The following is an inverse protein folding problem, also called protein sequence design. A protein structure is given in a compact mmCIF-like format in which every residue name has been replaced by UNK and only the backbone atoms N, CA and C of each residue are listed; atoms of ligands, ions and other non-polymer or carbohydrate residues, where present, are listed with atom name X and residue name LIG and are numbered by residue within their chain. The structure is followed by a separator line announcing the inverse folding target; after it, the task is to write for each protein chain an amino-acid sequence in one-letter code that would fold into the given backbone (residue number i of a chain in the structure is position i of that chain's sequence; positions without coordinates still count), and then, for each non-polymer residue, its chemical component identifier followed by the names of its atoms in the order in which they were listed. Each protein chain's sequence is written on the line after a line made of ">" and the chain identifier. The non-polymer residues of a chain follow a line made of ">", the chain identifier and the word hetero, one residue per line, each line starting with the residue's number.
data_IF_390735934850
#
_entry.id   IF_390735934850
#
_cell.length_a   1.000
_cell.length_b   1.000
_cell.length_c   1.000
_cell.angle_alpha   90.00
_cell.angle_beta   90.00
_cell.angle_gamma   90.00
#
_symmetry.space_group_name_H-M   'P 1'
#
loop_
_entity.id
_entity.type
_entity.pdbx_description
1 polymer ?
#
# COMPACT_ATOMS: atom_id res chain seq x y z
N UNK A 1 -10.88 6.45 -22.59
CA UNK A 1 -12.08 6.31 -23.70
C UNK A 1 -10.42 5.91 -25.23
N UNK A 2 -9.40 6.26 -25.14
CA UNK A 2 -8.69 6.44 -26.19
C UNK A 2 -8.21 4.66 -26.21
N UNK A 3 -8.32 4.10 -25.14
CA UNK A 3 -7.91 2.49 -25.27
C UNK A 3 -8.70 1.68 -25.87
N UNK A 4 -9.79 2.10 -26.25
CA UNK A 4 -11.12 0.87 -27.60
C UNK A 4 -10.76 1.18 -28.80
N UNK A 5 -9.61 1.74 -29.26
CA UNK A 5 -9.04 2.02 -30.43
C UNK A 5 -7.94 1.48 -31.24
N UNK A 6 -7.15 0.98 -30.46
CA UNK A 6 -5.85 0.08 -30.53
C UNK A 6 -6.29 -1.33 -30.83
N UNK A 7 -6.62 -1.92 -31.48
CA UNK A 7 -6.48 -3.10 -31.92
C UNK A 7 -5.93 -4.66 -31.46
N UNK A 8 -4.74 -4.10 -30.72
CA UNK A 8 -3.63 -4.99 -30.52
C UNK A 8 -3.30 -4.83 -28.77
N UNK A 9 -4.25 -5.63 -28.16
CA UNK A 9 -4.23 -6.80 -27.23
C UNK A 9 -2.94 -7.80 -27.37
N UNK A 10 -1.69 -8.20 -27.48
CA UNK A 10 -1.39 -9.23 -27.69
C UNK A 10 -0.11 -9.04 -27.84
N UNK A 11 0.68 -8.29 -27.04
CA UNK A 11 1.96 -7.96 -27.01
C UNK A 11 2.73 -7.70 -25.61
N UNK A 12 3.85 -8.31 -25.31
CA UNK A 12 4.52 -8.28 -23.91
C UNK A 12 4.51 -6.96 -23.50
N UNK A 13 4.44 -6.13 -24.06
CA UNK A 13 4.78 -4.32 -23.92
C UNK A 13 3.24 -3.73 -23.43
N UNK A 14 3.02 -3.95 -22.06
CA UNK A 14 1.72 -2.63 -21.68
C UNK A 14 2.07 -1.00 -22.52
N UNK A 15 1.41 -0.69 -23.24
CA UNK A 15 1.04 0.82 -24.48
C UNK A 15 0.81 1.60 -23.77
N UNK A 16 0.25 1.69 -22.11
CA UNK A 16 -0.76 2.79 -21.39
C UNK A 16 0.07 2.98 -20.34
N UNK A 17 -0.22 3.96 -19.92
CA UNK A 17 0.34 4.25 -18.38
C UNK A 17 -1.19 5.25 -18.44
N UNK A 18 -0.99 5.21 -16.76
CA UNK A 18 -2.57 5.99 -15.65
C UNK A 18 -1.51 7.31 -16.38
N UNK A 19 -2.34 8.35 -16.31
CA UNK A 19 -2.08 9.86 -16.00
C UNK A 19 -1.82 10.86 -15.00
N UNK A 20 -2.78 9.66 -13.56
CA UNK A 20 -2.93 10.09 -12.41
C UNK A 20 -3.00 9.09 -11.79
N UNK A 21 -2.41 8.48 -11.82
CA UNK A 21 -2.30 7.01 -11.11
C UNK A 21 -3.23 5.71 -11.19
N UNK A 22 -3.53 4.73 -10.48
CA UNK A 22 -4.36 3.49 -10.86
C UNK A 22 -5.66 4.37 -10.11
N UNK A 23 -6.78 4.18 -10.51
CA UNK A 23 -8.24 4.09 -10.26
C UNK A 23 -8.52 5.76 -10.50
N UNK A 24 -8.01 6.45 -11.55
CA UNK A 24 -8.23 7.94 -11.95
C UNK A 24 -8.91 7.72 -13.16
N UNK A 25 -9.02 6.25 -13.91
CA UNK A 25 -9.53 6.27 -15.34
C UNK A 25 -9.48 6.91 -15.94
N UNK A 26 -8.13 7.46 -15.82
CA UNK A 26 -7.27 8.43 -17.59
C UNK A 26 -5.84 7.21 -17.29
N UNK A 27 -6.16 7.28 -19.23
CA UNK A 27 -5.20 6.65 -19.04
C UNK A 27 -4.09 7.02 -20.44
N UNK A 28 -2.91 6.78 -21.01
CA UNK A 28 -2.08 7.64 -21.98
C UNK A 28 -1.04 6.41 -22.91
N UNK A 29 -0.81 6.77 -23.66
CA UNK A 29 0.41 5.52 -23.95
C UNK A 29 1.78 5.97 -23.46
N UNK A 30 2.48 4.89 -23.37
CA UNK A 30 3.61 4.54 -22.50
C UNK A 30 5.03 5.33 -22.76
N UNK A 31 4.76 6.26 -24.11
CA UNK A 31 5.79 7.37 -24.88
C UNK A 31 5.67 8.14 -24.50
N UNK A 32 4.91 8.89 -23.01
CA UNK A 32 5.21 10.08 -22.53
C UNK A 32 6.58 9.97 -21.57
N UNK A 33 7.41 10.66 -21.97
CA UNK A 33 8.77 11.20 -21.34
C UNK A 33 8.06 12.01 -20.12
N UNK A 34 8.32 10.80 -19.06
CA UNK A 34 8.31 11.42 -17.57
C UNK A 34 9.35 11.66 -17.03
N UNK A 35 9.99 12.65 -16.95
CA UNK A 35 11.33 12.98 -16.07
C UNK A 35 10.93 12.31 -14.66
N UNK A 36 12.22 11.82 -14.31
CA UNK A 36 11.85 10.74 -13.01
C UNK A 36 11.74 11.28 -11.80
N UNK A 37 11.10 12.44 -11.35
CA UNK A 37 10.78 13.02 -10.10
C UNK A 37 9.23 12.89 -10.29
N UNK A 38 8.27 12.56 -11.31
CA UNK A 38 6.96 13.23 -10.87
C UNK A 38 6.15 12.06 -10.61
N UNK A 39 5.90 11.74 -9.32
CA UNK A 39 5.11 11.01 -8.85
C UNK A 39 3.44 11.84 -9.26
N UNK A 40 2.76 11.43 -10.20
CA UNK A 40 1.65 12.70 -10.26
C UNK A 40 0.53 12.49 -9.44
N UNK A 41 0.38 11.49 -8.65
CA UNK A 41 -0.69 11.50 -7.35
C UNK A 41 -0.22 12.26 -6.44
N UNK A 42 1.22 12.37 -6.03
CA UNK A 42 1.48 13.45 -4.98
C UNK A 42 1.82 14.49 -5.18
N UNK A 43 1.69 15.27 -6.23
CA UNK A 43 1.90 16.34 -6.65
C UNK A 43 0.51 17.07 -6.77
N UNK A 44 -0.26 16.22 -7.65
CA UNK A 44 -2.06 16.67 -7.57
C UNK A 44 -2.75 16.62 -6.05
N UNK A 45 -2.56 15.83 -5.15
CA UNK A 45 -2.57 15.50 -3.71
C UNK A 45 -2.03 16.97 -3.31
N UNK A 46 -0.77 17.52 -3.34
CA UNK A 46 -0.18 18.50 -2.55
C UNK A 46 -0.26 19.35 -3.19
N UNK A 47 -1.00 19.76 -4.05
CA UNK A 47 -1.59 20.91 -4.83
C UNK A 47 -2.81 21.48 -4.25
N UNK A 48 -4.07 19.96 -4.45
CA UNK A 48 -5.18 20.16 -3.67
C UNK A 48 -5.04 20.74 -2.20
N UNK A 49 -3.77 19.83 -1.21
CA UNK A 49 -3.73 20.87 -0.01
C UNK A 49 -2.92 22.30 -0.16
N UNK A 50 -2.15 22.72 -1.16
CA UNK A 50 -2.24 24.16 -1.38
C UNK A 50 -2.98 24.64 -1.45
N UNK A 51 -3.81 24.30 -2.43
CA UNK A 51 -5.24 25.27 -2.69
C UNK A 51 -6.37 25.12 -1.60
N UNK A 52 -6.07 24.39 -0.73
CA UNK A 52 -7.35 24.62 0.54
C UNK A 52 -7.50 25.95 1.27
N UNK A 53 -8.26 26.39 1.25
CA UNK A 53 -8.56 27.80 1.72
C UNK A 53 -8.63 27.09 3.56
N UNK A 54 -7.30 26.66 4.11
CA UNK A 54 -6.86 26.17 5.66
C UNK A 54 -5.51 27.39 6.46
N UNK A 55 -5.50 26.97 7.65
CA UNK A 55 -4.11 27.78 8.47
C UNK A 55 -2.95 26.70 7.43
N UNK A 56 -1.93 27.91 7.53
CA UNK A 56 -0.87 27.87 6.97
C UNK A 56 -0.09 26.21 7.88
N UNK A 57 -0.57 26.57 8.86
CA UNK A 57 0.39 25.37 10.12
C UNK A 57 -0.60 23.92 9.65
N UNK A 58 -1.85 23.79 9.17
CA UNK A 58 -2.31 22.88 8.86
C UNK A 58 -2.26 22.34 7.52
N UNK A 59 -1.82 23.08 6.51
CA UNK A 59 -1.25 22.63 5.04
C UNK A 59 0.09 21.99 5.57
N UNK A 60 1.17 22.44 6.13
CA UNK A 60 2.55 22.32 6.47
C UNK A 60 2.07 20.37 7.48
N UNK A 61 1.24 20.74 7.94
CA UNK A 61 1.27 19.32 8.79
C UNK A 61 0.58 18.12 7.59
N UNK A 62 -0.47 18.65 6.98
CA UNK A 62 -0.83 17.41 5.83
C UNK A 62 0.50 17.23 4.50
N UNK A 63 1.55 18.33 4.31
CA UNK A 63 2.17 17.98 3.57
C UNK A 63 3.07 16.79 4.12
N UNK A 64 3.68 17.62 5.55
CA UNK A 64 4.39 16.36 5.82
C UNK A 64 3.30 14.88 6.14
N UNK A 65 2.54 14.92 6.49
CA UNK A 65 1.87 13.67 6.33
C UNK A 65 2.02 12.86 5.32
N UNK A 66 1.78 13.67 4.24
CA UNK A 66 2.12 12.91 3.22
C UNK A 66 3.43 12.16 2.43
N UNK A 67 4.34 13.08 2.80
CA UNK A 67 5.69 12.77 2.44
C UNK A 67 6.00 11.63 3.20
N UNK A 68 5.30 11.66 4.39
CA UNK A 68 6.37 10.35 5.40
C UNK A 68 5.25 9.18 5.25
N UNK A 69 4.25 9.49 4.43
CA UNK A 69 3.41 7.87 3.75
C UNK A 69 4.44 7.70 2.81
N UNK A 70 4.69 8.44 1.97
CA UNK A 70 5.65 8.05 1.26
C UNK A 70 6.91 7.29 1.47
N UNK A 71 8.33 8.00 2.08
CA UNK A 71 8.48 7.45 2.63
C UNK A 71 8.99 5.95 3.15
N UNK A 72 7.72 5.84 3.79
CA UNK A 72 7.22 4.59 4.50
C UNK A 72 6.81 3.12 3.82
N UNK A 73 6.11 3.63 2.72
CA UNK A 73 5.89 2.94 1.49
C UNK A 73 7.26 2.61 0.96
N UNK A 74 7.62 3.49 0.68
CA UNK A 74 9.23 3.06 -0.11
C UNK A 74 10.17 1.93 0.89
N UNK A 75 10.48 2.20 2.34
CA UNK A 75 11.12 1.66 3.18
C UNK A 75 10.36 -0.17 3.23
N UNK A 76 9.03 0.14 2.87
CA UNK A 76 8.09 -1.10 3.01
C UNK A 76 8.08 -2.01 2.26
N UNK A 77 8.40 -1.45 0.54
CA UNK A 77 8.56 -1.86 -0.72
C UNK A 77 10.05 -2.61 -0.79
N UNK A 78 11.24 -2.02 -0.24
CA UNK A 78 12.70 -2.82 0.27
C UNK A 78 12.66 -3.21 0.77
N UNK A 79 12.14 -3.65 2.04
CA UNK A 79 11.70 -4.65 2.92
C UNK A 79 11.24 -5.86 2.39
N UNK A 80 10.40 -5.58 1.97
CA UNK A 80 9.55 -7.36 2.02
C UNK A 80 9.70 -7.31 -0.06
N UNK A 81 9.37 -6.66 -0.83
CA UNK A 81 9.88 -6.53 -1.73
C UNK A 81 8.16 -7.37 -2.87
N UNK A 82 7.40 -7.89 -2.16
CA UNK A 82 6.32 -8.92 -2.34
C UNK A 82 4.95 -8.54 -1.23
N UNK A 83 3.75 -9.01 -1.49
CA UNK A 83 2.75 -8.98 -0.38
C UNK A 83 3.38 -10.50 0.16
N UNK A 84 2.91 -10.28 1.59
CA UNK A 84 3.65 -11.01 2.44
C UNK A 84 2.73 -12.46 2.86
N UNK A 85 2.01 -12.57 2.29
CA UNK A 85 0.42 -13.06 2.42
C UNK A 85 0.33 -14.15 0.54
N UNK A 86 0.03 -13.37 -0.09
CA UNK A 86 0.33 -13.89 -1.66
C UNK A 86 1.20 -13.95 -2.42
N UNK A 87 2.30 -13.19 -2.30
CA UNK A 87 3.81 -13.25 -3.39
C UNK A 87 3.33 -12.50 -4.10
N UNK A 88 2.58 -11.52 -4.17
CA UNK A 88 1.86 -10.71 -5.50
C UNK A 88 3.37 -9.54 -5.24
N UNK A 89 4.20 -9.61 -6.33
CA UNK A 89 5.26 -8.53 -6.44
C UNK A 89 5.06 -7.17 -7.42
N UNK A 90 4.32 -6.60 -7.85
CA UNK A 90 3.57 -5.80 -8.48
C UNK A 90 3.07 -5.05 -7.27
N UNK A 91 4.21 -4.10 -7.34
CA UNK A 91 4.35 -2.66 -6.77
C UNK A 91 3.15 -1.91 -6.66
N UNK A 92 2.50 -2.06 -7.72
CA UNK A 92 1.33 -1.11 -8.29
C UNK A 92 -0.03 -1.78 -7.54
N UNK A 93 0.00 -3.05 -7.12
CA UNK A 93 -0.74 -3.86 -6.79
C UNK A 93 -1.26 -3.98 -5.27
N UNK A 94 0.30 -3.02 -4.46
CA UNK A 94 0.65 -3.54 -3.68
C UNK A 94 0.42 -2.40 -2.24
N UNK A 95 0.18 -2.44 -1.05
CA UNK A 95 -0.36 -1.24 0.01
C UNK A 95 0.38 -1.84 1.09
N UNK A 96 1.57 -0.74 1.51
CA UNK A 96 2.38 -0.55 2.72
C UNK A 96 1.22 -0.08 4.19
N UNK A 97 0.54 -1.34 4.81
CA UNK A 97 0.34 -1.14 6.01
C UNK A 97 0.78 -1.12 7.27
N UNK A 98 0.08 0.32 7.77
CA UNK A 98 0.90 0.30 9.24
C UNK A 98 0.24 -0.73 10.33
N UNK A 99 1.00 -1.62 11.10
CA UNK A 99 0.66 -2.24 12.30
C UNK A 99 0.34 -1.39 13.70
N UNK A 100 0.78 -1.07 14.10
CA UNK A 100 0.24 0.38 14.94
C UNK A 100 -0.37 1.87 14.37
N UNK A 101 -1.57 1.93 14.26
CA UNK A 101 -2.37 2.50 13.55
C UNK A 101 -1.48 4.04 13.88
N UNK A 102 -1.23 4.78 12.69
CA UNK A 102 -0.54 5.96 12.28
C UNK A 102 -0.99 7.03 13.66
N UNK A 103 -2.51 7.16 13.94
CA UNK A 103 -2.34 7.93 14.89
C UNK A 103 -1.90 7.95 16.28
N UNK A 104 -1.83 6.51 16.83
CA UNK A 104 -0.49 6.18 18.05
C UNK A 104 0.52 6.02 17.83
N UNK A 105 0.77 5.79 17.26
CA UNK A 105 2.23 6.07 16.38
C UNK A 105 2.95 7.12 16.88
N UNK A 106 4.40 6.82 16.87
CA UNK A 106 5.72 8.47 17.40
C UNK A 106 5.93 8.57 15.92
N UNK A 107 6.79 9.48 15.55
CA UNK A 107 7.29 10.12 14.36
C UNK A 107 8.37 8.76 14.06
N UNK A 108 8.95 8.55 14.75
CA UNK A 108 9.98 7.11 14.68
C UNK A 108 8.96 5.93 13.87
N UNK A 109 8.24 5.95 14.51
CA UNK A 109 7.30 4.39 13.95
C UNK A 109 6.62 4.44 12.91
N UNK A 110 6.16 5.88 12.62
CA UNK A 110 5.33 5.63 11.73
C UNK A 110 6.47 5.84 10.35
N UNK A 111 7.85 6.35 10.55
CA UNK A 111 8.65 6.14 9.03
C UNK A 111 9.45 4.18 9.43
N UNK A 112 8.89 3.78 10.23
CA UNK A 112 9.85 2.27 10.56
C UNK A 112 9.43 1.38 9.50
N UNK A 113 10.31 0.43 8.93
CA UNK A 113 9.49 -0.44 8.46
C UNK A 113 9.29 -1.75 8.97
N UNK A 114 9.70 -1.37 10.28
CA UNK A 114 9.06 -2.60 11.59
C UNK A 114 8.02 -2.07 11.55
N UNK A 115 7.55 -1.28 11.52
CA UNK A 115 5.85 -1.02 11.85
C UNK A 115 4.87 -1.28 10.78
N UNK A 116 5.33 -1.91 10.13
CA UNK A 116 4.71 -1.83 8.64
C UNK A 116 4.39 -3.20 7.98
N UNK A 117 3.63 -3.90 6.97
CA UNK A 117 3.62 -4.97 6.42
C UNK A 117 3.05 -4.89 5.06
N UNK A 118 3.66 -5.05 3.79
CA UNK A 118 3.34 -5.09 2.23
C UNK A 118 2.08 -6.35 2.37
N UNK A 119 1.11 -5.66 2.04
CA UNK A 119 0.00 -6.15 1.55
C UNK A 119 -0.71 -5.84 0.37
N UNK A 120 -1.15 -7.02 -0.36
CA UNK A 120 -2.45 -6.84 -1.69
C UNK A 120 -3.56 -6.18 -0.71
N UNK A 121 -4.25 -5.65 -1.71
CA UNK A 121 -5.63 -4.95 -1.28
C UNK A 121 -6.64 -5.71 -0.31
N UNK A 122 -6.98 -6.67 -0.93
CA UNK A 122 -7.80 -7.57 -0.04
C UNK A 122 -6.98 -7.97 1.18
N UNK A 123 -6.07 -8.23 1.60
CA UNK A 123 -5.30 -8.46 2.84
C UNK A 123 -5.00 -6.82 3.88
N UNK A 124 -5.08 -6.30 3.19
CA UNK A 124 -4.65 -4.99 3.74
C UNK A 124 -5.79 -4.29 4.21
N UNK A 125 -6.84 -4.45 3.52
CA UNK A 125 -8.56 -4.19 3.89
C UNK A 125 -8.60 -5.28 5.12
N UNK A 126 -8.92 -6.60 5.07
CA UNK A 126 -8.99 -7.36 6.70
C UNK A 126 -8.19 -7.85 7.71
N UNK A 127 -6.96 -6.67 7.34
CA UNK A 127 -5.75 -6.32 8.39
C UNK A 127 -6.32 -4.66 9.34
N UNK A 128 -6.49 -4.27 8.12
CA UNK A 128 -6.81 -2.47 8.56
C UNK A 128 -8.18 -2.54 9.76
N UNK A 129 -9.16 -3.66 9.46
CA UNK A 129 -10.84 -3.89 10.02
C UNK A 129 -10.79 -5.04 10.95
N UNK A 130 -9.34 -5.68 11.18
CA UNK A 130 -9.28 -6.18 12.51
C UNK A 130 -9.80 -7.72 12.47
N UNK A 131 -9.68 -8.02 11.05
CA UNK A 131 -10.71 -9.50 10.45
C UNK A 131 -9.11 -10.54 10.28
N UNK A 132 -8.78 -9.89 10.20
CA UNK A 132 -6.68 -10.76 10.57
C UNK A 132 -5.43 -10.20 11.19
N UNK A 133 -5.00 -10.80 11.93
CA UNK A 133 -4.20 -10.37 12.51
C UNK A 133 -2.73 -11.63 12.62
N UNK A 134 -2.05 -11.02 13.01
CA UNK A 134 -1.02 -12.08 12.89
C UNK A 134 -0.10 -12.67 14.74
N UNK A 135 -0.01 -13.62 14.90
CA UNK A 135 0.47 -14.19 16.05
C UNK A 135 2.28 -13.69 16.20
N UNK A 136 2.65 -14.28 17.39
CA UNK A 136 4.46 -13.49 17.83
C UNK A 136 5.02 -14.49 16.91
N UNK A 137 4.71 -15.51 16.11
CA UNK A 137 5.50 -16.23 14.83
C UNK A 137 5.15 -16.19 13.64
N UNK A 138 4.73 -14.73 13.43
CA UNK A 138 4.06 -14.01 12.16
C UNK A 138 3.06 -14.94 11.55
N UNK A 139 2.45 -16.26 11.81
CA UNK A 139 0.93 -17.15 11.51
C UNK A 139 0.01 -16.13 10.94
N UNK A 140 -0.64 -16.20 10.35
CA UNK A 140 -2.34 -15.49 10.64
C UNK A 140 -3.13 -16.16 11.43
N UNK A 141 -3.89 -14.91 12.28
CA UNK A 141 -4.67 -14.97 13.12
C UNK A 141 -6.30 -14.61 12.73
N UNK A 142 -7.32 -15.34 12.18
CA UNK A 142 -8.52 -15.08 11.80
C UNK A 142 -9.52 -14.82 12.99
N UNK A 143 -10.07 -13.71 12.78
CA UNK A 143 -11.47 -13.37 13.53
C UNK A 143 -12.52 -13.84 13.10
N UNK A 144 -13.30 -14.44 14.49
CA UNK A 144 -14.53 -14.92 14.57
C UNK A 144 -15.14 -14.47 14.33
N UNK A 145 -15.39 -12.92 13.34
CA UNK A 145 -16.56 -12.06 12.91
C UNK A 145 -16.53 -12.49 11.52
N UNK A 146 -15.38 -13.20 10.85
CA UNK A 146 -15.32 -13.63 9.52
C UNK A 146 -16.47 -14.71 9.18
N UNK A 147 -17.11 -15.05 8.14
CA UNK A 147 -17.53 -16.19 8.34
C UNK A 147 -16.87 -17.41 7.71
N UNK A 148 -17.09 -18.61 7.43
CA UNK A 148 -16.29 -19.61 7.52
C UNK A 148 -16.41 -19.78 5.70
N UNK A 149 -17.58 -19.17 4.96
CA UNK A 149 -17.65 -19.28 3.77
C UNK A 149 -16.35 -18.09 3.52
N UNK A 150 -16.59 -16.94 3.52
CA UNK A 150 -15.70 -16.32 3.21
C UNK A 150 -13.93 -16.19 3.34
N UNK A 151 -13.53 -16.93 4.93
CA UNK A 151 -12.52 -17.82 5.20
C UNK A 151 -12.17 -18.66 4.08
N UNK A 152 -12.80 -19.45 3.80
CA UNK A 152 -12.89 -20.82 2.60
C UNK A 152 -11.93 -19.99 1.14
N UNK A 153 -12.76 -18.25 0.85
CA UNK A 153 -12.30 -17.65 -0.27
C UNK A 153 -11.20 -17.26 -0.34
N UNK A 154 -10.57 -16.76 0.67
CA UNK A 154 -9.06 -15.83 1.08
C UNK A 154 -7.80 -16.46 0.85
N UNK A 155 -7.73 -17.30 0.53
CA UNK A 155 -6.74 -18.55 0.66
C UNK A 155 -5.45 -18.51 1.25
N UNK A 156 -6.12 -18.28 3.15
CA UNK A 156 -4.82 -18.06 4.33
C UNK A 156 -4.43 -19.63 4.36
N UNK A 157 -2.99 -19.84 4.52
CA UNK A 157 -2.40 -21.25 5.26
C UNK A 157 -2.57 -20.30 6.77
N UNK A 158 -3.08 -20.70 7.68
CA UNK A 158 -2.71 -21.05 8.65
C UNK A 158 -1.59 -20.96 9.57
N UNK A 159 -0.59 -22.35 8.99
CA UNK A 159 0.02 -22.79 9.49
C UNK A 159 1.36 -22.30 9.31
N UNK A 160 1.05 -21.37 8.34
CA UNK A 160 2.67 -21.21 7.02
C UNK A 160 2.78 -19.69 8.29
N UNK A 161 4.39 -19.51 8.10
CA UNK A 161 4.87 -18.01 8.72
C UNK A 161 5.42 -17.31 7.57
N UNK A 162 4.28 -16.18 8.03
CA UNK A 162 4.75 -15.25 6.34
C UNK A 162 5.50 -14.34 6.37
N UNK A 163 6.48 -13.80 8.33
CA UNK A 163 7.78 -13.13 8.00
C UNK A 163 8.74 -13.89 8.62
N UNK A 164 9.59 -14.34 8.29
CA UNK A 164 10.67 -14.85 8.86
C UNK A 164 11.77 -14.09 10.13
N UNK A 165 11.82 -14.44 11.40
CA UNK A 165 12.93 -13.61 11.98
C UNK A 165 12.08 -12.37 12.22
N UNK A 166 11.07 -11.97 12.65
CA UNK A 166 10.14 -10.73 13.04
C UNK A 166 11.20 -10.12 14.29
N UNK A 167 11.45 -8.71 13.80
CA UNK A 167 11.86 -7.82 15.01
C UNK A 167 11.13 -7.64 16.37
N UNK A 168 11.77 -7.08 17.61
CA UNK A 168 10.90 -7.06 18.37
C UNK A 168 10.61 -6.16 18.48
N UNK A 169 10.66 -5.32 17.89
CA UNK A 169 9.67 -3.99 17.54
C UNK A 169 8.30 -4.38 16.62
N UNK A 170 8.79 -5.20 15.73
CA UNK A 170 7.51 -5.73 15.26
C UNK A 170 6.64 -6.34 15.92
N UNK A 171 6.96 -7.68 16.50
CA UNK A 171 5.88 -7.86 17.40
C UNK A 171 5.29 -7.14 19.00
N UNK A 172 6.21 -6.29 19.22
CA UNK A 172 5.41 -5.31 20.13
C UNK A 172 4.57 -4.78 19.47
N UNK A 173 4.20 -4.22 18.14
CA UNK A 173 3.41 -3.32 17.14
C UNK A 173 1.93 -3.78 16.67
N UNK A 174 2.19 -5.69 16.97
CA UNK A 174 1.54 -6.43 16.40
C UNK A 174 0.00 -6.54 17.63
#
# INVERSE_FOLDING_TARGET
>A
RHCSQTKSYGGSKDLFCSVYGLGEGYWKLKNCESSEVDNPIINRQLKIITDLDIKTTEKEMLIKARIGQGIFRDRILEKYHHCIITGIDDSRLLLASHIKPWRSASNYERLSAENGLLLSPLYDKLFDIGLITFDDNMRVLISNKLSSENISKINIDRKKVYVDNPSSEMIVNM
#
